data_IF_147535498568
#
_entry.id   IF_147535498568
#
_cell.length_a   1.000
_cell.length_b   1.000
_cell.length_c   1.000
_cell.angle_alpha   90.00
_cell.angle_beta   90.00
_cell.angle_gamma   90.00
#
_symmetry.space_group_name_H-M   'P 1'
#
loop_
_entity.id
_entity.type
_entity.pdbx_description
1 polymer ?
#
# COMPACT_ATOMS: atom_id res chain seq x y z
N UNK A 1 58.42 24.06 52.28
CA UNK A 1 56.53 23.50 52.10
C UNK A 1 56.99 24.36 50.19
N UNK A 2 56.85 23.22 49.85
CA UNK A 2 57.29 23.20 48.56
C UNK A 2 56.37 23.15 47.67
N UNK A 3 56.41 24.11 46.60
CA UNK A 3 55.41 24.58 45.33
C UNK A 3 55.89 23.09 44.64
N UNK A 4 54.53 22.78 43.72
CA UNK A 4 54.91 21.41 42.93
C UNK A 4 54.90 22.10 41.36
N UNK A 5 55.96 21.15 40.64
CA UNK A 5 56.01 21.53 39.29
C UNK A 5 55.00 21.80 37.96
N UNK A 6 55.40 22.58 36.95
CA UNK A 6 54.28 22.53 35.58
C UNK A 6 53.94 21.00 35.42
N UNK A 7 52.69 20.52 35.21
CA UNK A 7 52.14 19.87 34.06
C UNK A 7 51.32 20.12 33.09
N UNK A 8 52.11 20.14 31.81
CA UNK A 8 51.85 19.34 30.85
C UNK A 8 50.51 19.42 30.12
N UNK A 9 50.60 20.18 29.41
CA UNK A 9 49.02 20.01 27.81
C UNK A 9 49.09 19.09 27.57
N UNK A 10 48.18 17.82 27.39
CA UNK A 10 47.71 16.74 27.43
C UNK A 10 47.50 16.80 26.22
N UNK A 11 48.02 16.41 24.96
CA UNK A 11 47.87 16.22 23.44
C UNK A 11 46.49 15.99 23.69
N UNK A 12 45.99 16.17 22.41
CA UNK A 12 44.25 15.44 21.85
C UNK A 12 45.07 14.80 20.82
N UNK A 13 45.51 13.57 21.54
CA UNK A 13 45.83 12.22 20.36
C UNK A 13 44.25 11.83 20.06
N UNK A 14 44.15 12.21 18.89
CA UNK A 14 42.97 11.79 18.18
C UNK A 14 43.19 10.01 18.33
N UNK A 15 42.07 9.46 18.32
CA UNK A 15 41.86 7.96 18.56
C UNK A 15 41.97 7.47 17.02
N UNK A 16 42.82 7.89 16.10
CA UNK A 16 42.64 7.76 14.46
C UNK A 16 42.46 5.78 14.52
N UNK A 17 40.79 5.51 13.83
CA UNK A 17 40.35 4.50 14.07
C UNK A 17 41.31 3.77 13.11
N UNK A 18 41.76 2.41 13.24
CA UNK A 18 42.84 1.57 12.14
C UNK A 18 41.73 1.02 11.83
N UNK A 19 41.83 1.38 9.96
CA UNK A 19 41.26 0.81 8.74
C UNK A 19 40.92 -0.56 9.08
N UNK A 20 40.23 -1.05 8.62
CA UNK A 20 39.63 -2.05 8.29
C UNK A 20 40.19 -2.37 6.76
N UNK A 21 40.89 -3.11 6.26
CA UNK A 21 41.59 -3.26 4.97
C UNK A 21 40.11 -4.58 4.13
N UNK A 22 39.34 -3.84 3.89
CA UNK A 22 38.64 -4.13 2.67
C UNK A 22 39.75 -4.16 1.49
N UNK A 23 39.54 -5.40 0.62
CA UNK A 23 40.32 -5.11 -0.31
C UNK A 23 40.71 -4.06 -1.25
N UNK A 24 41.84 -3.22 -1.44
CA UNK A 24 42.08 -2.68 -2.53
C UNK A 24 41.49 -0.99 -3.11
N UNK A 25 41.02 -0.42 -2.03
CA UNK A 25 40.64 1.44 -2.40
C UNK A 25 40.87 1.85 -1.61
N UNK A 26 42.11 2.55 -1.35
CA UNK A 26 41.70 3.52 -0.12
C UNK A 26 40.80 5.01 -0.30
N UNK A 27 39.90 5.06 0.06
CA UNK A 27 38.94 5.74 0.22
C UNK A 27 39.74 6.84 1.25
N UNK A 28 40.20 8.03 1.03
CA UNK A 28 40.70 9.40 0.87
C UNK A 28 39.36 9.89 1.83
N UNK A 29 38.99 10.00 3.22
CA UNK A 29 38.35 10.60 4.09
C UNK A 29 37.96 12.24 3.20
N UNK A 30 37.20 12.21 2.63
CA UNK A 30 36.84 13.38 2.25
C UNK A 30 35.75 14.32 3.11
N UNK A 31 36.46 14.95 3.93
CA UNK A 31 35.49 16.09 4.27
C UNK A 31 34.88 16.93 3.67
N UNK A 32 33.59 16.31 3.56
CA UNK A 32 32.51 17.22 2.53
C UNK A 32 30.84 16.42 2.68
N UNK A 33 29.87 17.09 3.54
CA UNK A 33 28.36 16.76 3.42
C UNK A 33 28.07 15.89 2.45
N UNK A 34 28.70 14.54 2.48
CA UNK A 34 27.98 13.86 1.62
C UNK A 34 26.58 13.40 1.85
N UNK A 35 25.67 13.50 0.69
CA UNK A 35 23.91 13.49 0.52
C UNK A 35 24.29 12.29 2.24
N UNK A 36 23.24 12.51 3.42
CA UNK A 36 22.85 11.06 4.83
C UNK A 36 22.89 9.72 4.20
N UNK A 37 23.84 9.16 4.68
CA UNK A 37 23.76 7.83 4.32
C UNK A 37 22.09 7.18 4.33
N UNK A 38 20.83 7.75 4.80
CA UNK A 38 19.56 7.37 4.59
C UNK A 38 19.38 8.04 3.13
N UNK A 39 19.73 9.34 3.01
CA UNK A 39 19.82 9.88 1.51
C UNK A 39 19.92 9.10 0.54
N UNK A 40 21.07 8.45 0.36
CA UNK A 40 21.66 7.73 -0.46
C UNK A 40 20.64 5.87 -0.59
N UNK A 41 20.57 6.07 0.37
CA UNK A 41 19.76 4.60 1.03
C UNK A 41 18.10 4.91 -0.05
N UNK A 42 17.45 5.83 0.40
CA UNK A 42 16.12 6.34 -0.35
C UNK A 42 16.40 6.62 -1.80
N UNK A 43 17.43 7.24 -2.10
CA UNK A 43 17.44 7.76 -3.83
C UNK A 43 18.01 6.52 -4.54
N UNK A 44 18.30 4.91 -3.69
CA UNK A 44 18.75 3.59 -4.35
C UNK A 44 17.37 2.79 -4.14
N UNK A 45 16.51 2.96 -3.09
CA UNK A 45 15.11 2.49 -3.23
C UNK A 45 14.13 2.91 -4.55
N UNK A 46 14.38 4.16 -4.67
CA UNK A 46 13.93 5.05 -5.92
C UNK A 46 13.95 4.23 -7.10
N UNK A 47 15.57 4.70 -7.09
CA UNK A 47 15.73 4.12 -8.03
C UNK A 47 15.27 2.84 -8.93
N UNK A 48 15.41 1.63 -8.22
CA UNK A 48 14.72 0.54 -8.17
C UNK A 48 13.31 0.12 -7.86
N UNK A 49 12.67 0.99 -7.33
CA UNK A 49 10.94 0.57 -7.44
C UNK A 49 10.74 1.37 -8.62
N UNK A 50 11.48 2.95 -9.43
CA UNK A 50 11.37 2.69 -11.06
C UNK A 50 11.55 1.89 -11.85
N UNK A 51 12.87 1.40 -11.54
CA UNK A 51 13.19 0.25 -12.51
C UNK A 51 12.35 -1.00 -12.37
N UNK A 52 12.12 -1.47 -10.99
CA UNK A 52 10.66 -2.70 -11.02
C UNK A 52 9.42 -2.16 -11.24
N UNK A 53 8.96 -0.72 -11.39
CA UNK A 53 7.99 -0.35 -11.91
C UNK A 53 8.10 -0.30 -13.88
N UNK A 54 9.07 0.25 -14.71
CA UNK A 54 9.53 -0.43 -15.89
C UNK A 54 9.52 -1.87 -16.25
N UNK A 55 10.11 -2.86 -15.28
CA UNK A 55 10.28 -4.21 -15.79
C UNK A 55 8.68 -4.66 -15.69
N UNK A 56 8.37 -4.55 -14.35
CA UNK A 56 6.78 -5.07 -14.72
C UNK A 56 6.02 -4.33 -15.56
N UNK A 57 5.57 -3.18 -15.80
CA UNK A 57 5.00 -2.27 -17.04
C UNK A 57 5.61 -3.27 -18.50
N UNK A 58 7.01 -3.58 -18.62
CA UNK A 58 7.56 -4.13 -20.09
C UNK A 58 7.02 -6.01 -20.14
N UNK A 59 6.83 -6.11 -18.84
CA UNK A 59 6.25 -7.47 -18.80
C UNK A 59 4.83 -7.62 -18.77
N UNK A 60 3.48 -6.96 -18.45
CA UNK A 60 2.26 -6.32 -18.53
C UNK A 60 2.51 -6.35 -20.85
N UNK A 61 3.33 -5.48 -21.01
CA UNK A 61 3.30 -5.57 -22.38
C UNK A 61 3.61 -6.76 -23.34
N UNK A 62 4.55 -7.67 -22.47
CA UNK A 62 4.58 -8.59 -23.10
C UNK A 62 3.99 -9.75 -23.07
N UNK A 63 2.80 -9.81 -21.83
CA UNK A 63 1.82 -10.86 -21.23
C UNK A 63 0.91 -10.26 -22.66
N UNK A 64 0.58 -8.74 -22.52
CA UNK A 64 -1.21 -8.64 -23.56
C UNK A 64 -0.82 -7.94 -24.69
N UNK A 65 -0.07 -7.81 -25.15
CA UNK A 65 -0.04 -6.56 -26.12
C UNK A 65 -0.16 -7.08 -27.48
N UNK A 66 -0.43 -8.18 -27.66
CA UNK A 66 -0.59 -9.04 -29.02
C UNK A 66 -1.47 -10.26 -28.62
N UNK A 67 -2.36 -10.04 -27.26
CA UNK A 67 -3.54 -10.95 -27.06
C UNK A 67 -3.17 -11.88 -26.18
N UNK A 68 -3.68 -12.57 -25.51
CA UNK A 68 -3.58 -13.21 -24.27
C UNK A 68 -3.34 -14.98 -25.19
N UNK A 69 -2.01 -15.34 -24.67
CA UNK A 69 -1.34 -16.33 -25.56
C UNK A 69 -0.64 -17.49 -24.18
N UNK A 70 -1.01 -18.57 -24.39
CA UNK A 70 -0.62 -19.68 -23.06
C UNK A 70 1.05 -20.12 -23.37
N UNK A 71 1.48 -19.89 -24.44
CA UNK A 71 3.12 -19.75 -24.64
C UNK A 71 3.63 -18.50 -24.55
N UNK A 72 2.62 -17.66 -24.31
CA UNK A 72 3.77 -16.41 -23.53
C UNK A 72 3.85 -16.32 -21.76
N UNK A 73 2.15 -17.38 -21.18
CA UNK A 73 2.10 -17.66 -20.19
C UNK A 73 3.30 -18.62 -19.39
N UNK A 74 3.45 -19.61 -20.52
CA UNK A 74 4.65 -20.30 -20.17
C UNK A 74 5.71 -19.90 -20.20
N UNK A 75 6.26 -19.50 -21.01
CA UNK A 75 7.31 -18.43 -21.42
C UNK A 75 7.86 -18.09 -19.72
N UNK A 76 7.20 -16.98 -19.85
CA UNK A 76 7.40 -16.18 -18.33
C UNK A 76 7.01 -16.90 -17.54
N UNK A 77 6.56 -18.00 -17.06
CA UNK A 77 6.31 -18.76 -15.98
C UNK A 77 7.42 -20.02 -15.79
N UNK A 78 8.02 -20.48 -16.84
CA UNK A 78 9.49 -21.16 -17.21
C UNK A 78 10.36 -20.48 -16.68
N UNK A 79 10.59 -19.50 -17.68
CA UNK A 79 11.79 -18.24 -17.61
C UNK A 79 11.80 -17.59 -16.08
N UNK A 80 11.01 -17.10 -15.63
CA UNK A 80 10.47 -16.41 -14.51
C UNK A 80 11.26 -17.78 -13.31
N UNK A 81 10.61 -18.64 -13.44
CA UNK A 81 11.69 -19.87 -12.13
C UNK A 81 12.61 -20.14 -12.70
N UNK A 82 12.91 -20.19 -13.91
CA UNK A 82 14.69 -20.45 -13.78
C UNK A 82 15.49 -19.15 -13.57
N UNK A 83 15.27 -18.04 -13.81
CA UNK A 83 15.77 -16.57 -13.49
C UNK A 83 15.79 -17.02 -11.78
N UNK A 84 14.70 -17.26 -11.19
CA UNK A 84 15.12 -16.68 -9.78
C UNK A 84 15.52 -17.88 -9.68
N UNK A 85 16.06 -19.32 -9.57
CA UNK A 85 16.67 -20.28 -8.96
C UNK A 85 17.92 -20.37 -9.29
N UNK A 86 18.60 -19.40 -10.40
CA UNK A 86 20.23 -19.15 -10.94
C UNK A 86 20.16 -17.95 -9.86
N UNK A 87 19.80 -16.80 -9.34
CA UNK A 87 19.83 -15.46 -8.94
C UNK A 87 19.88 -16.42 -7.00
N UNK A 88 19.12 -17.10 -7.02
CA UNK A 88 18.82 -17.60 -5.32
C UNK A 88 20.19 -18.75 -5.38
N UNK A 89 20.78 -19.42 -6.23
CA UNK A 89 21.52 -20.49 -6.18
C UNK A 89 23.02 -19.67 -5.65
N UNK A 90 23.32 -18.65 -6.82
CA UNK A 90 24.38 -17.56 -6.56
C UNK A 90 24.19 -16.73 -5.07
N UNK A 91 23.51 -16.19 -4.49
CA UNK A 91 23.37 -15.84 -3.39
C UNK A 91 23.23 -16.99 -2.18
N UNK A 92 22.39 -17.72 -2.16
CA UNK A 92 22.78 -18.77 -1.45
C UNK A 92 24.21 -19.39 -0.90
N UNK A 93 24.94 -19.74 -2.54
CA UNK A 93 26.49 -20.67 -2.90
C UNK A 93 26.99 -19.26 -1.65
N UNK A 94 26.88 -17.87 -1.91
CA UNK A 94 27.87 -17.30 -1.52
C UNK A 94 27.89 -17.12 0.27
N UNK A 95 26.17 -17.03 0.39
CA UNK A 95 26.02 -16.74 2.03
C UNK A 95 26.43 -18.13 2.83
N UNK A 96 26.66 -19.56 2.16
CA UNK A 96 27.10 -20.24 3.21
C UNK A 96 28.30 -20.49 2.84
N UNK A 97 29.60 -19.58 2.31
CA UNK A 97 30.86 -20.00 1.98
C UNK A 97 31.55 -18.56 2.89
N UNK A 98 30.21 -17.61 2.67
CA UNK A 98 31.39 -16.27 3.42
C UNK A 98 30.07 -15.86 4.84
N UNK A 99 28.94 -16.34 4.93
CA UNK A 99 28.12 -16.15 6.21
C UNK A 99 27.63 -15.02 6.19
N UNK A 100 27.70 -13.80 5.19
CA UNK A 100 27.14 -12.17 5.04
C UNK A 100 27.08 -12.11 3.68
N UNK A 101 25.54 -11.15 3.73
CA UNK A 101 24.96 -10.77 2.17
C UNK A 101 25.33 -9.32 2.30
N UNK A 102 26.01 -9.40 0.84
CA UNK A 102 26.74 -7.71 0.47
C UNK A 102 25.81 -6.78 0.15
N UNK A 103 24.87 -5.64 -0.30
CA UNK A 103 24.45 -4.97 -0.98
C UNK A 103 24.37 -5.44 -2.63
N UNK A 104 25.57 -5.83 -2.99
CA UNK A 104 25.07 -6.82 -4.33
C UNK A 104 23.79 -8.18 -4.24
N UNK A 105 24.66 -8.50 -3.19
CA UNK A 105 23.65 -9.90 -2.72
C UNK A 105 22.39 -9.64 -2.45
N UNK A 106 22.16 -8.64 -1.83
CA UNK A 106 20.98 -8.50 -1.45
C UNK A 106 19.91 -8.01 -3.02
N UNK A 107 20.74 -7.56 -3.49
CA UNK A 107 20.37 -7.06 -4.67
C UNK A 107 19.62 -8.50 -5.81
N UNK A 108 20.93 -8.96 -5.62
CA UNK A 108 20.20 -10.44 -6.71
C UNK A 108 19.20 -10.80 -5.67
N UNK A 109 19.09 -11.14 -4.44
CA UNK A 109 18.16 -11.98 -3.77
C UNK A 109 16.70 -10.93 -4.19
N UNK A 110 16.80 -10.22 -4.20
CA UNK A 110 15.59 -9.27 -4.37
C UNK A 110 15.12 -9.50 -5.64
N UNK A 111 16.25 -9.77 -6.71
CA UNK A 111 15.78 -9.87 -7.91
C UNK A 111 15.28 -11.71 -8.21
N UNK A 112 15.83 -12.48 -7.63
CA UNK A 112 15.26 -13.75 -7.57
C UNK A 112 13.74 -13.98 -7.01
N UNK A 113 13.60 -13.19 -5.83
CA UNK A 113 12.19 -12.96 -5.27
C UNK A 113 11.17 -12.11 -6.85
N UNK A 114 11.97 -11.59 -7.45
CA UNK A 114 10.86 -11.09 -8.33
C UNK A 114 10.67 -11.46 -9.54
N UNK A 115 11.74 -12.46 -9.70
CA UNK A 115 11.76 -14.03 -10.80
C UNK A 115 10.75 -14.84 -10.58
N UNK A 116 10.21 -14.87 -9.05
CA UNK A 116 10.08 -16.11 -8.41
C UNK A 116 8.66 -15.71 -8.35
N UNK A 117 8.20 -14.39 -8.33
CA UNK A 117 6.65 -13.79 -8.31
C UNK A 117 6.28 -13.87 -9.83
N UNK A 118 7.03 -13.48 -10.88
CA UNK A 118 7.01 -13.83 -12.42
C UNK A 118 5.96 -15.03 -12.55
N UNK A 119 7.47 -16.08 -12.29
CA UNK A 119 7.52 -17.24 -12.42
C UNK A 119 6.00 -17.95 -12.10
N UNK A 120 5.31 -17.51 -10.91
CA UNK A 120 4.35 -18.51 -9.90
C UNK A 120 2.98 -17.56 -11.08
N UNK A 121 3.32 -16.33 -10.91
CA UNK A 121 2.10 -15.94 -11.54
C UNK A 121 1.53 -16.25 -12.20
N UNK A 122 2.40 -15.83 -13.58
CA UNK A 122 1.99 -16.51 -15.14
C UNK A 122 1.95 -18.39 -15.01
N UNK A 123 2.73 -18.61 -14.21
CA UNK A 123 3.49 -20.21 -14.41
C UNK A 123 1.53 -21.05 -13.97
N UNK A 124 0.94 -20.23 -12.83
CA UNK A 124 -0.06 -21.06 -12.51
C UNK A 124 -1.26 -20.23 -13.48
N UNK A 125 -1.28 -19.43 -14.59
CA UNK A 125 -1.96 -19.52 -15.51
C UNK A 125 -2.03 -20.60 -16.38
N UNK A 126 -0.86 -20.57 -16.89
CA UNK A 126 -0.04 -22.23 -17.86
C UNK A 126 -0.35 -23.14 -17.12
N UNK A 127 -0.60 -23.24 -15.89
CA UNK A 127 -1.05 -24.84 -15.70
C UNK A 127 -2.39 -25.26 -14.96
N UNK A 128 -2.88 -23.39 -15.51
CA UNK A 128 -4.83 -23.86 -15.52
C UNK A 128 -4.82 -24.01 -16.63
N UNK A 129 -4.05 -23.44 -18.04
CA UNK A 129 -4.35 -23.96 -19.32
C UNK A 129 -3.49 -25.65 -19.52
N UNK A 130 -2.97 -25.79 -19.18
CA UNK A 130 -2.63 -27.41 -19.06
C UNK A 130 -3.55 -28.11 -18.25
N UNK A 131 -4.29 -27.85 -17.35
CA UNK A 131 -5.42 -28.73 -16.67
C UNK A 131 -6.53 -28.73 -17.36
N UNK A 132 -7.04 -27.89 -18.30
CA UNK A 132 -7.70 -27.66 -18.82
C UNK A 132 -7.73 -28.77 -19.92
N UNK A 133 -6.44 -28.58 -20.77
CA UNK A 133 -5.72 -29.14 -21.71
C UNK A 133 -6.09 -30.52 -21.43
N UNK A 134 -6.30 -31.32 -20.21
CA UNK A 134 -5.93 -32.06 -19.43
C UNK A 134 -8.22 -32.68 -19.32
N UNK A 135 -8.56 -31.70 -19.99
CA UNK A 135 -10.08 -32.23 -19.79
C UNK A 135 -10.43 -31.89 -17.62
N UNK A 136 -9.86 -31.13 -17.46
CA UNK A 136 -10.10 -30.44 -15.67
C UNK A 136 -10.42 -29.21 -16.08
N UNK A 137 -11.61 -28.62 -16.02
CA UNK A 137 -12.44 -27.43 -16.51
C UNK A 137 -12.43 -26.92 -15.21
N UNK A 138 -12.00 -27.73 -13.88
CA UNK A 138 -12.32 -27.03 -12.56
C UNK A 138 -11.73 -25.24 -12.51
N UNK A 139 -11.07 -25.00 -12.87
CA UNK A 139 -10.54 -23.70 -13.12
C UNK A 139 -11.13 -22.37 -13.75
N UNK A 140 -11.78 -22.73 -15.09
CA UNK A 140 -11.63 -22.17 -16.53
C UNK A 140 -13.22 -21.91 -15.99
N UNK A 141 -13.44 -20.20 -16.69
CA UNK A 141 -14.85 -19.83 -16.83
C UNK A 141 -15.95 -20.77 -17.44
N UNK A 142 -17.36 -21.00 -17.29
CA UNK A 142 -18.04 -21.82 -18.25
C UNK A 142 -18.15 -20.88 -19.32
N UNK A 143 -18.25 -19.08 -19.18
CA UNK A 143 -18.93 -18.14 -19.73
C UNK A 143 -17.82 -18.37 -20.63
N UNK A 144 -16.95 -18.57 -21.17
CA UNK A 144 -15.41 -18.54 -21.99
C UNK A 144 -14.72 -19.38 -21.60
N UNK A 145 -14.95 -20.62 -22.35
CA UNK A 145 -14.83 -22.07 -21.88
C UNK A 145 -13.19 -22.38 -23.08
N UNK A 146 -12.11 -22.64 -22.37
CA UNK A 146 -11.03 -23.17 -22.99
C UNK A 146 -11.40 -23.88 -23.85
N UNK A 147 -10.49 -23.62 -25.43
CA UNK A 147 -10.84 -24.60 -26.56
C UNK A 147 -9.79 -25.52 -27.03
N UNK A 148 -8.32 -25.19 -26.49
CA UNK A 148 -7.56 -25.56 -27.23
C UNK A 148 -5.97 -24.62 -26.80
N UNK A 149 -4.72 -25.10 -26.94
CA UNK A 149 -3.47 -24.60 -26.09
C UNK A 149 -3.29 -23.32 -27.12
N UNK A 150 -3.53 -23.26 -28.05
CA UNK A 150 -4.03 -21.54 -28.94
C UNK A 150 -4.91 -21.11 -28.84
N UNK A 151 -5.76 -21.54 -27.87
CA UNK A 151 -7.00 -20.59 -27.25
C UNK A 151 -6.16 -19.67 -26.84
N UNK A 152 -6.92 -17.96 -27.59
CA UNK A 152 -7.11 -16.69 -26.88
C UNK A 152 -8.42 -16.47 -26.50
N UNK A 153 -8.08 -15.35 -25.11
CA UNK A 153 -9.42 -14.99 -24.47
C UNK A 153 -10.45 -15.55 -23.79
N UNK A 154 -9.88 -16.65 -22.99
CA UNK A 154 -10.31 -17.75 -22.18
C UNK A 154 -9.90 -16.58 -20.82
N UNK A 155 -10.87 -16.54 -19.70
CA UNK A 155 -10.66 -16.15 -18.78
C UNK A 155 -10.64 -17.25 -17.34
N UNK A 156 -10.07 -17.15 -16.43
CA UNK A 156 -10.00 -18.41 -15.77
C UNK A 156 -10.71 -17.95 -14.53
N UNK A 157 -11.61 -18.50 -13.51
CA UNK A 157 -12.78 -18.76 -12.50
C UNK A 157 -12.56 -18.25 -11.53
N UNK A 158 -13.19 -18.24 -10.50
CA UNK A 158 -13.51 -17.54 -9.22
C UNK A 158 -12.35 -18.73 -8.13
N UNK A 159 -12.33 -19.89 -8.63
CA UNK A 159 -11.37 -21.00 -8.17
C UNK A 159 -9.57 -20.89 -8.52
N UNK A 160 -9.30 -19.97 -9.56
CA UNK A 160 -8.14 -19.78 -10.07
C UNK A 160 -7.78 -18.51 -9.18
N UNK A 161 -8.67 -17.38 -9.13
CA UNK A 161 -8.38 -16.16 -8.23
C UNK A 161 -7.93 -16.76 -6.57
N UNK A 162 -8.35 -17.64 -5.86
CA UNK A 162 -7.93 -18.36 -5.07
C UNK A 162 -6.51 -18.99 -5.08
N UNK A 163 -6.20 -19.93 -6.15
CA UNK A 163 -5.24 -20.47 -6.32
C UNK A 163 -4.00 -19.58 -6.69
N UNK A 164 -4.33 -18.46 -7.33
CA UNK A 164 -2.76 -17.79 -7.17
C UNK A 164 -3.12 -16.91 -5.86
N UNK A 165 -3.93 -16.33 -5.48
CA UNK A 165 -3.65 -15.59 -3.92
C UNK A 165 -2.92 -16.53 -2.84
N UNK A 166 -3.61 -18.21 -2.82
CA UNK A 166 -2.86 -18.76 -2.25
C UNK A 166 -1.43 -18.79 -2.10
N UNK A 167 -1.28 -19.17 -3.35
CA UNK A 167 0.36 -19.19 -4.04
C UNK A 167 0.95 -18.32 -3.72
N UNK A 168 0.29 -17.08 -3.99
CA UNK A 168 1.44 -15.51 -4.09
C UNK A 168 1.29 -15.66 -2.20
N UNK A 169 0.80 -16.12 -1.68
CA UNK A 169 0.85 -16.32 -0.01
C UNK A 169 1.90 -17.21 0.50
N UNK A 170 1.97 -18.43 -0.32
CA UNK A 170 3.13 -19.18 0.25
C UNK A 170 3.98 -18.75 -0.50
N UNK A 171 4.14 -18.37 -1.44
CA UNK A 171 5.69 -17.30 -2.21
C UNK A 171 6.01 -16.87 -0.93
N UNK A 172 5.37 -15.35 -0.64
CA UNK A 172 5.19 -14.75 0.48
C UNK A 172 6.20 -15.42 1.85
N UNK A 173 5.49 -16.20 2.15
CA UNK A 173 5.64 -17.33 3.19
C UNK A 173 7.20 -18.04 3.23
N UNK A 174 7.55 -18.61 1.88
CA UNK A 174 8.88 -18.96 1.57
C UNK A 174 10.08 -18.10 1.68
N UNK A 175 9.22 -16.52 1.29
CA UNK A 175 10.51 -15.42 1.46
C UNK A 175 10.53 -15.37 2.98
N UNK A 176 9.68 -15.27 3.63
CA UNK A 176 9.96 -14.55 4.83
C UNK A 176 10.58 -15.61 5.63
N UNK A 177 10.24 -17.04 5.22
CA UNK A 177 10.83 -18.02 5.76
C UNK A 177 12.65 -18.08 5.64
N UNK A 178 13.20 -17.37 4.52
CA UNK A 178 14.34 -17.31 3.91
C UNK A 178 14.93 -15.81 4.88
N UNK A 179 14.04 -15.11 4.75
CA UNK A 179 14.74 -13.60 5.29
C UNK A 179 14.90 -13.64 6.85
N UNK A 180 13.71 -14.27 7.66
CA UNK A 180 13.75 -14.33 8.89
C UNK A 180 15.41 -14.27 9.75
N UNK A 181 16.01 -15.95 9.54
CA UNK A 181 16.82 -16.06 9.87
C UNK A 181 18.53 -15.02 9.93
N UNK A 182 17.97 -14.19 8.42
CA UNK A 182 19.09 -13.20 8.05
C UNK A 182 19.10 -11.80 8.56
N UNK A 183 17.72 -11.49 9.83
CA UNK A 183 17.15 -10.36 10.03
C UNK A 183 18.02 -10.54 11.91
N UNK A 184 18.16 -11.63 11.44
CA UNK A 184 18.56 -11.89 13.62
C UNK A 184 20.49 -10.94 13.11
N UNK A 185 21.09 -12.00 12.22
CA UNK A 185 22.39 -11.22 12.12
C UNK A 185 22.42 -9.58 11.42
N UNK A 186 22.53 -8.74 12.26
CA UNK A 186 23.43 -7.24 11.40
C UNK A 186 23.97 -6.99 10.59
N UNK A 187 24.70 -8.08 10.43
CA UNK A 187 25.75 -7.64 9.08
C UNK A 187 25.27 -7.81 7.79
N UNK A 188 23.58 -8.75 7.78
CA UNK A 188 23.47 -8.77 6.45
C UNK A 188 22.06 -7.50 6.08
N UNK A 189 22.60 -7.45 5.41
CA UNK A 189 21.68 -6.40 4.30
C UNK A 189 20.60 -7.16 3.35
N UNK A 190 19.64 -6.81 3.91
CA UNK A 190 18.04 -7.23 3.48
C UNK A 190 16.93 -6.39 3.53
N UNK A 191 16.99 -5.14 3.25
CA UNK A 191 16.07 -4.35 3.02
C UNK A 191 15.15 -4.46 1.98
N UNK A 192 16.05 -4.57 0.55
CA UNK A 192 15.48 -4.36 -0.73
C UNK A 192 15.20 -6.16 -1.04
N UNK A 193 15.26 -6.91 -0.28
CA UNK A 193 15.00 -7.71 -0.65
C UNK A 193 13.71 -8.47 0.30
N UNK A 194 13.68 -7.66 1.08
CA UNK A 194 12.44 -7.36 2.15
C UNK A 194 11.63 -6.62 1.53
N UNK A 195 11.47 -5.49 0.35
CA UNK A 195 11.17 -5.02 -0.28
C UNK A 195 10.19 -5.65 -0.86
N UNK A 196 11.02 -6.48 -1.89
CA UNK A 196 10.44 -7.32 -2.98
C UNK A 196 9.18 -8.02 -2.06
N UNK A 197 9.89 -8.76 -1.12
CA UNK A 197 9.17 -9.92 -0.61
C UNK A 197 7.82 -9.13 -0.16
N UNK A 198 7.55 -8.15 0.73
CA UNK A 198 6.43 -7.76 0.91
C UNK A 198 5.78 -7.09 -0.53
N UNK A 199 6.11 -6.42 -1.52
CA UNK A 199 5.51 -6.11 -2.75
C UNK A 199 5.20 -7.33 -3.92
N UNK A 200 5.70 -8.24 -3.41
CA UNK A 200 4.67 -10.04 -4.29
C UNK A 200 3.51 -9.95 -4.16
N UNK A 201 2.85 -9.56 -3.02
CA UNK A 201 1.26 -9.87 -3.17
C UNK A 201 0.66 -8.51 -3.61
N UNK A 202 1.12 -7.20 -3.31
CA UNK A 202 0.56 -6.59 -3.80
C UNK A 202 0.28 -6.53 -5.98
N UNK A 203 1.72 -7.08 -6.23
CA UNK A 203 1.94 -7.52 -7.44
C UNK A 203 1.26 -7.91 -8.44
N UNK A 204 0.44 -9.50 -7.48
CA UNK A 204 -0.46 -10.18 -7.84
C UNK A 204 -1.55 -9.33 -8.24
N UNK A 205 -2.23 -8.69 -7.16
CA UNK A 205 -2.97 -8.23 -7.38
C UNK A 205 -3.33 -6.95 -8.30
N UNK A 206 -1.88 -5.68 -8.72
CA UNK A 206 -1.90 -5.59 -9.97
C UNK A 206 -1.83 -5.94 -11.78
N UNK A 207 -1.85 -7.74 -11.25
CA UNK A 207 -1.15 -8.23 -12.49
C UNK A 207 -2.94 -9.19 -12.52
N UNK A 208 -3.75 -9.16 -11.42
CA UNK A 208 -4.92 -9.43 -11.53
C UNK A 208 -6.04 -8.83 -11.72
N UNK A 209 -5.87 -7.18 -12.16
CA UNK A 209 -6.64 -6.17 -12.38
C UNK A 209 -7.52 -6.36 -13.24
N UNK A 210 -7.22 -6.58 -15.10
CA UNK A 210 -7.60 -7.34 -16.04
C UNK A 210 -8.52 -8.74 -15.81
N UNK A 211 -7.57 -9.74 -15.85
CA UNK A 211 -8.20 -11.17 -16.00
C UNK A 211 -9.58 -11.23 -14.59
N UNK A 212 -9.22 -10.47 -13.61
CA UNK A 212 -9.76 -10.69 -12.58
C UNK A 212 -11.17 -10.09 -12.63
N UNK A 213 -11.11 -9.11 -12.93
CA UNK A 213 -12.46 -7.67 -13.31
C UNK A 213 -12.95 -8.40 -14.61
N UNK A 214 -12.41 -8.98 -15.63
CA UNK A 214 -12.74 -9.21 -16.45
C UNK A 214 -13.76 -10.73 -16.19
N UNK A 215 -12.90 -11.11 -15.62
CA UNK A 215 -14.26 -12.58 -15.24
C UNK A 215 -15.30 -12.20 -14.22
N UNK A 216 -15.12 -10.85 -13.46
CA UNK A 216 -16.27 -10.63 -12.54
C UNK A 216 -17.32 -8.98 -13.55
N UNK A 217 -17.07 -9.49 -14.72
CA UNK A 217 -18.28 -8.20 -15.28
C UNK A 217 -17.56 -7.21 -15.30
N UNK A 218 -16.41 -7.01 -14.91
CA UNK A 218 -16.28 -5.41 -13.97
C UNK A 218 -16.77 -5.03 -12.79
N UNK A 219 -17.32 -6.13 -12.12
CA UNK A 219 -17.50 -5.58 -10.80
C UNK A 219 -16.26 -6.23 -9.83
N UNK A 220 -16.41 -5.93 -8.34
CA UNK A 220 -15.14 -6.42 -7.35
C UNK A 220 -16.09 -7.58 -6.85
N UNK A 221 -16.04 -8.70 -7.32
CA UNK A 221 -16.07 -10.25 -5.90
C UNK A 221 -16.39 -10.30 -5.15
N UNK A 222 -16.54 -11.21 -4.25
CA UNK A 222 -16.31 -11.54 -2.92
C UNK A 222 -14.73 -11.80 -3.10
N UNK A 223 -14.19 -13.39 -4.15
CA UNK A 223 -12.98 -13.35 -4.47
C UNK A 223 -12.05 -12.49 -4.31
N UNK A 224 -12.20 -11.42 -5.18
CA UNK A 224 -11.63 -10.63 -5.72
C UNK A 224 -10.89 -9.76 -4.51
N UNK A 225 -12.47 -9.46 -3.18
CA UNK A 225 -12.44 -8.28 -2.44
C UNK A 225 -11.04 -9.31 -1.23
N UNK A 226 -11.59 -10.56 -0.96
CA UNK A 226 -11.06 -11.59 -0.10
C UNK A 226 -9.94 -11.61 -0.13
N UNK A 227 -9.07 -11.78 -1.93
CA UNK A 227 -7.71 -12.01 -2.06
C UNK A 227 -7.59 -10.47 -2.01
N UNK A 228 -7.99 -9.32 -2.42
CA UNK A 228 -7.42 -7.77 -1.90
C UNK A 228 -6.72 -7.57 -0.64
N UNK A 229 -8.00 -7.83 0.27
CA UNK A 229 -7.61 -7.63 2.07
C UNK A 229 -6.98 -8.73 2.23
N UNK A 230 -7.01 -10.20 1.93
CA UNK A 230 -5.66 -10.70 2.71
C UNK A 230 -4.51 -10.88 2.28
N UNK A 231 -4.17 -10.80 0.59
CA UNK A 231 -2.84 -10.54 0.14
C UNK A 231 -2.64 -8.85 0.74
N UNK A 232 -2.66 -7.97 0.92
CA UNK A 232 -2.75 -6.75 1.38
C UNK A 232 -2.04 -7.02 3.12
N UNK A 233 -2.82 -8.05 3.93
CA UNK A 233 -2.84 -7.96 5.34
C UNK A 233 -1.42 -8.75 4.93
N UNK A 234 -1.14 -10.00 4.38
CA UNK A 234 -0.21 -10.66 4.42
C UNK A 234 1.00 -9.58 4.19
N UNK A 235 1.20 -9.07 2.94
CA UNK A 235 1.76 -7.82 2.67
C UNK A 235 2.99 -7.07 3.84
N UNK A 236 1.76 -6.58 4.55
CA UNK A 236 1.84 -5.34 5.81
C UNK A 236 2.80 -6.16 6.61
N UNK A 237 2.16 -7.16 7.11
CA UNK A 237 2.59 -8.45 8.32
C UNK A 237 4.15 -8.74 7.47
N UNK A 238 4.23 -8.84 6.53
CA UNK A 238 5.93 -9.07 5.97
C UNK A 238 6.58 -8.31 6.12
N UNK A 239 5.86 -6.47 6.47
CA UNK A 239 6.39 -5.41 6.39
C UNK A 239 6.75 -5.26 7.85
N UNK A 240 6.01 -5.79 8.72
CA UNK A 240 6.11 -5.82 10.31
C UNK A 240 7.73 -6.52 11.02
N UNK A 241 7.55 -7.36 9.62
CA UNK A 241 8.12 -8.47 10.54
C UNK A 241 9.99 -8.12 9.22
N UNK A 242 9.90 -7.43 8.67
CA UNK A 242 10.98 -6.82 8.11
C UNK A 242 11.87 -5.29 9.27
N UNK A 243 11.38 -5.46 10.10
CA UNK A 243 11.73 -4.62 11.21
C UNK A 243 12.19 -3.09 10.46
N UNK A 244 11.64 -2.77 8.86
CA UNK A 244 12.06 -1.50 8.71
C UNK A 244 10.67 -0.66 8.49
N UNK A 245 11.00 0.16 9.08
CA UNK A 245 9.75 1.79 9.06
C UNK A 245 9.39 1.87 7.54
N UNK A 246 10.60 2.13 6.96
CA UNK A 246 10.24 2.36 5.36
C UNK A 246 9.88 1.50 4.28
N UNK A 247 10.14 0.55 4.48
CA UNK A 247 9.31 -1.07 3.81
C UNK A 247 7.55 -1.17 4.41
N UNK A 248 7.46 -0.86 5.96
CA UNK A 248 5.91 -0.86 6.26
C UNK A 248 5.52 0.36 5.60
N UNK A 249 6.10 1.48 5.74
CA UNK A 249 5.48 2.99 5.23
C UNK A 249 5.16 2.78 3.99
N UNK A 250 6.39 2.09 3.27
CA UNK A 250 5.56 2.31 1.60
C UNK A 250 4.56 0.77 1.36
N UNK A 251 4.30 0.15 1.97
CA UNK A 251 3.71 -0.93 1.97
C UNK A 251 2.08 -1.03 2.43
N UNK A 252 2.46 0.29 3.51
CA UNK A 252 0.77 0.08 4.21
C UNK A 252 0.53 1.55 2.68
N UNK A 253 1.43 2.14 2.10
CA UNK A 253 0.55 3.01 1.36
C UNK A 253 0.27 2.90 0.02
N UNK A 254 1.06 1.86 -0.65
CA UNK A 254 0.54 0.90 -1.90
C UNK A 254 -0.90 0.03 -1.52
N UNK A 255 -0.77 -0.60 -0.28
CA UNK A 255 -2.41 -1.10 -0.05
C UNK A 255 -3.38 -0.01 -0.21
N UNK A 256 -3.51 1.21 0.31
CA UNK A 256 -4.31 2.10 0.29
C UNK A 256 -4.19 2.45 -0.80
N UNK A 257 -3.74 2.64 -1.77
CA UNK A 257 -3.59 3.19 -3.65
C UNK A 257 -4.36 2.09 -3.95
N UNK A 258 -4.15 0.63 -3.89
CA UNK A 258 -4.61 -0.26 -4.58
C UNK A 258 -6.37 -0.22 -4.62
N UNK A 259 -6.84 0.13 -3.77
CA UNK A 259 -8.49 0.22 -3.30
C UNK A 259 -8.45 1.12 -4.83
N UNK A 260 -8.77 2.53 -4.27
CA UNK A 260 -8.65 3.63 -5.78
C UNK A 260 -7.68 2.81 -7.01
N UNK A 261 -6.98 2.25 -7.51
CA UNK A 261 -6.41 1.85 -9.11
C UNK A 261 -7.80 1.06 -9.34
N UNK A 262 -7.88 0.02 -8.24
CA UNK A 262 -9.16 -0.90 -8.61
C UNK A 262 -10.37 -0.20 -8.85
N UNK A 263 -10.43 0.41 -8.09
CA UNK A 263 -12.05 1.31 -8.88
C UNK A 263 -11.64 1.70 -9.72
N UNK A 264 -10.79 2.70 -10.19
CA UNK A 264 -10.65 3.51 -11.43
C UNK A 264 -10.71 2.68 -12.54
N UNK A 265 -9.68 1.66 -12.35
CA UNK A 265 -9.99 0.77 -13.17
C UNK A 265 -11.16 -0.30 -13.74
N UNK A 266 -11.91 -0.19 -13.25
CA UNK A 266 -13.28 -0.56 -12.95
C UNK A 266 -14.43 0.29 -13.89
N UNK A 267 -14.74 -0.55 -15.14
CA UNK A 267 -15.71 -0.10 -15.45
C UNK A 267 -17.23 -0.68 -15.14
N UNK A 268 -17.74 -0.73 -14.34
CA UNK A 268 -18.77 -0.96 -13.63
C UNK A 268 -20.31 -0.22 -14.03
N UNK A 269 -21.39 -1.19 -14.60
CA UNK A 269 -22.22 0.06 -14.72
C UNK A 269 -22.67 1.04 -13.73
N UNK A 270 -22.39 1.95 -14.04
CA UNK A 270 -23.03 3.29 -13.03
C UNK A 270 -24.64 2.56 -12.06
N UNK A 271 -24.16 2.69 -10.59
CA UNK A 271 -24.87 2.77 -9.50
C UNK A 271 -24.92 1.88 -8.64
N UNK A 272 -25.28 0.80 -7.89
CA UNK A 272 -25.42 -0.27 -6.94
C UNK A 272 -24.32 -1.05 -6.74
N UNK A 273 -23.39 -1.21 -7.86
CA UNK A 273 -22.18 -1.48 -7.85
C UNK A 273 -21.24 -0.71 -7.97
N UNK A 274 -21.18 0.62 -7.66
CA UNK A 274 -19.64 1.54 -8.03
C UNK A 274 -19.63 1.79 -6.65
N UNK A 275 -18.26 1.73 -5.74
CA UNK A 275 -17.66 1.67 -4.70
C UNK A 275 -17.49 0.51 -4.13
N UNK A 276 -17.33 -0.71 -4.86
CA UNK A 276 -17.29 -2.36 -4.51
C UNK A 276 -15.54 -2.36 -3.64
N UNK A 277 -14.58 -1.34 -4.87
CA UNK A 277 -12.90 -1.89 -4.21
C UNK A 277 -12.98 -0.76 -3.27
N UNK A 278 -13.60 0.47 -3.56
CA UNK A 278 -13.13 1.59 -2.91
C UNK A 278 -13.83 0.63 -1.15
N UNK A 279 -14.69 0.10 -1.07
CA UNK A 279 -15.17 -0.11 0.07
C UNK A 279 -14.19 -0.75 0.93
N UNK A 280 -13.35 -1.74 0.21
CA UNK A 280 -12.12 -2.84 0.83
C UNK A 280 -11.37 -1.71 1.52
N UNK A 281 -11.26 -0.63 1.14
CA UNK A 281 -10.47 0.40 1.87
C UNK A 281 -10.71 0.11 3.31
N UNK A 282 -11.86 0.23 3.97
CA UNK A 282 -12.44 0.05 5.59
C UNK A 282 -11.65 -1.58 6.21
N UNK A 283 -11.51 -2.28 5.27
CA UNK A 283 -10.87 -3.62 5.81
C UNK A 283 -9.35 -3.60 5.62
N UNK A 284 -8.97 -2.71 4.67
CA UNK A 284 -7.29 -2.52 5.16
C UNK A 284 -6.74 -1.71 6.06
N UNK A 285 -7.51 -0.66 5.78
CA UNK A 285 -7.26 0.33 6.99
C UNK A 285 -7.73 -0.39 8.36
N UNK A 286 -8.49 -1.24 8.98
CA UNK A 286 -8.42 -1.93 9.76
C UNK A 286 -6.75 -2.78 10.03
N UNK A 287 -6.69 -3.46 8.85
CA UNK A 287 -5.25 -3.91 9.31
C UNK A 287 -4.42 -2.96 9.36
N UNK A 288 -3.80 -1.94 8.80
CA UNK A 288 -2.71 -1.26 8.70
C UNK A 288 -2.69 -0.63 10.41
N UNK A 289 -4.05 -0.18 10.95
CA UNK A 289 -3.76 0.83 12.40
C UNK A 289 -3.76 -0.09 13.42
N UNK A 290 -4.27 -1.73 13.08
CA UNK A 290 -4.00 -2.58 14.05
C UNK A 290 -2.47 -3.08 14.09
N UNK A 291 -2.00 -2.76 13.31
CA UNK A 291 -0.16 -2.89 12.58
C UNK A 291 0.70 -1.91 12.98
N UNK A 292 0.16 -0.76 12.85
CA UNK A 292 0.78 0.68 12.98
C UNK A 292 1.23 0.83 14.81
N UNK A 293 0.35 0.37 15.48
CA UNK A 293 0.63 0.34 16.81
C UNK A 293 1.65 -0.90 17.81
N UNK A 294 2.49 -1.52 16.18
CA UNK A 294 3.24 -2.77 16.96
C UNK A 294 4.40 -1.69 17.44
N UNK A 295 5.51 -2.40 18.39
CA UNK A 295 6.56 -1.79 18.71
C UNK A 295 7.48 -1.78 18.33
N UNK A 296 7.81 -2.70 17.07
CA UNK A 296 8.67 -3.09 16.18
C UNK A 296 8.95 -2.04 15.25
N UNK A 297 7.79 -0.81 15.01
CA UNK A 297 7.90 -0.15 14.28
C UNK A 297 8.92 1.01 14.76
N UNK A 298 9.33 1.41 13.45
CA UNK A 298 9.89 3.06 14.02
C UNK A 298 9.27 3.81 14.05
N UNK A 299 9.10 5.41 15.42
CA UNK A 299 8.18 6.20 15.40
C UNK A 299 8.03 6.94 14.44
N UNK A 300 9.74 7.74 13.54
CA UNK A 300 9.28 8.78 12.96
C UNK A 300 9.28 8.00 11.40
N UNK A 301 9.16 7.00 11.18
CA UNK A 301 9.16 6.45 9.93
C UNK A 301 6.84 5.84 10.03
N UNK A 302 6.49 5.38 11.06
CA UNK A 302 5.09 5.60 11.14
C UNK A 302 4.21 6.87 10.95
N UNK A 303 4.65 7.75 11.32
CA UNK A 303 4.52 9.57 11.58
C UNK A 303 4.18 9.75 10.14
N UNK A 304 5.51 9.69 9.18
CA UNK A 304 5.43 9.83 7.74
C UNK A 304 4.29 9.24 7.17
N UNK A 305 4.58 7.54 7.26
CA UNK A 305 3.49 6.99 6.54
C UNK A 305 1.95 7.16 6.72
N UNK A 306 1.78 7.43 7.88
CA UNK A 306 0.43 7.94 8.25
C UNK A 306 -0.19 9.18 7.25
N UNK A 307 0.75 9.99 6.47
CA UNK A 307 0.57 11.19 5.78
C UNK A 307 -0.35 10.81 4.16
N UNK A 308 0.82 9.59 3.65
CA UNK A 308 0.15 9.13 2.85
C UNK A 308 -1.03 8.19 2.73
N UNK A 309 -1.61 7.97 3.98
CA UNK A 309 -2.33 6.77 3.94
C UNK A 309 -3.47 8.16 4.61
N UNK A 310 -3.38 9.26 4.63
CA UNK A 310 -4.44 10.43 4.72
C UNK A 310 -4.96 10.84 3.68
N UNK A 311 -3.70 11.14 2.76
CA UNK A 311 -3.63 11.60 1.27
C UNK A 311 -5.00 10.38 0.53
N UNK A 312 -4.47 9.63 0.50
CA UNK A 312 -5.42 8.36 -0.05
C UNK A 312 -6.35 8.33 0.21
N UNK A 313 -6.91 8.17 1.85
CA UNK A 313 -7.91 8.35 2.26
C UNK A 313 -8.54 9.82 1.56
N UNK A 314 -8.43 10.58 2.39
CA UNK A 314 -8.91 11.76 1.18
C UNK A 314 -9.71 11.94 -0.44
N UNK A 315 -8.36 10.82 -1.12
CA UNK A 315 -8.68 10.96 -2.56
C UNK A 315 -9.69 9.96 -2.73
N UNK A 316 -10.16 8.92 -1.62
CA UNK A 316 -10.94 7.85 -1.51
C UNK A 316 -11.88 8.69 -1.45
N UNK A 317 -12.35 9.38 -0.48
CA UNK A 317 -13.53 10.26 0.23
C UNK A 317 -13.75 11.26 -1.06
N UNK A 318 -13.07 11.88 -1.09
CA UNK A 318 -13.52 12.56 -2.73
C UNK A 318 -14.17 11.97 -4.16
N UNK A 319 -13.44 11.03 -4.40
CA UNK A 319 -13.35 9.85 -5.42
C UNK A 319 -15.34 9.43 -5.21
N UNK A 320 -15.18 9.14 -4.25
CA UNK A 320 -16.80 8.53 -3.28
C UNK A 320 -17.63 9.61 -3.67
N UNK A 321 -17.75 10.71 -3.40
CA UNK A 321 -18.08 11.71 -3.24
C UNK A 321 -18.83 12.20 -5.00
N UNK A 322 -17.96 12.02 -5.74
CA UNK A 322 -17.85 13.08 -6.86
C UNK A 322 -18.66 11.91 -7.91
N UNK A 323 -18.37 10.43 -7.68
CA UNK A 323 -19.43 9.62 -8.13
C UNK A 323 -20.34 9.09 -7.92
N UNK A 324 -21.16 9.38 -6.63
CA UNK A 324 -21.85 8.56 -6.00
C UNK A 324 -21.95 7.25 -5.60
N UNK A 325 -21.28 6.81 -4.90
CA UNK A 325 -20.61 5.44 -4.80
C UNK A 325 -21.00 5.24 -3.71
N UNK A 326 -21.49 3.33 -3.87
CA UNK A 326 -22.38 2.56 -2.79
C UNK A 326 -20.93 2.30 -1.90
N UNK A 327 -21.45 1.89 -0.27
CA UNK A 327 -20.76 1.01 0.94
C UNK A 327 -21.15 -0.10 0.60
N UNK A 328 -19.90 -1.00 0.45
CA UNK A 328 -20.01 -2.44 0.36
C UNK A 328 -19.15 -2.99 1.33
N UNK A 329 -20.02 -3.41 2.73
CA UNK A 329 -19.00 -4.08 3.59
C UNK A 329 -19.59 -5.59 3.38
N UNK A 330 -18.99 -6.59 3.06
CA UNK A 330 -19.43 -8.05 2.49
C UNK A 330 -20.49 -7.67 2.07
N UNK A 331 -22.08 -8.16 2.87
CA UNK A 331 -23.08 -8.48 2.49
C UNK A 331 -24.26 -7.40 2.60
N UNK A 332 -23.70 -6.17 3.58
CA UNK A 332 -24.13 -5.56 3.54
C UNK A 332 -23.78 -3.80 2.86
N UNK A 333 -24.92 -3.44 2.12
CA UNK A 333 -25.06 -2.39 1.13
C UNK A 333 -25.57 -1.13 1.50
N UNK A 334 -24.94 0.00 1.40
CA UNK A 334 -25.55 1.44 1.78
C UNK A 334 -25.42 2.05 0.50
N UNK A 335 -26.34 2.82 -0.44
CA UNK A 335 -26.68 3.53 -0.71
C UNK A 335 -26.10 5.05 -0.46
N UNK A 336 -25.47 5.79 -1.62
CA UNK A 336 -25.10 7.08 -1.27
C UNK A 336 -26.17 8.34 -0.63
N UNK A 337 -27.52 7.86 -1.04
CA UNK A 337 -28.13 8.73 -0.14
C UNK A 337 -29.00 7.94 1.02
N UNK A 338 -28.37 7.21 1.64
CA UNK A 338 -28.02 6.71 3.29
C UNK A 338 -28.47 7.56 3.99
N UNK A 339 -28.82 8.17 5.38
CA UNK A 339 -28.98 8.94 5.88
C UNK A 339 -28.29 8.68 7.09
N UNK A 340 -27.91 7.71 7.64
CA UNK A 340 -26.51 7.64 8.49
C UNK A 340 -25.15 6.99 7.93
N UNK A 341 -25.15 6.09 7.18
CA UNK A 341 -23.97 5.82 6.69
C UNK A 341 -23.54 5.45 5.14
N UNK A 342 -22.86 6.82 4.59
CA UNK A 342 -22.14 6.93 3.50
C UNK A 342 -20.66 6.08 3.25
N UNK A 343 -20.22 6.16 2.08
CA UNK A 343 -18.91 5.45 2.08
C UNK A 343 -18.01 5.97 2.15
N UNK A 344 -17.85 7.55 2.10
CA UNK A 344 -17.06 8.95 2.73
C UNK A 344 -17.06 8.69 4.14
N UNK A 345 -18.01 8.86 4.84
CA UNK A 345 -17.80 8.32 6.21
C UNK A 345 -17.71 7.57 6.94
N UNK A 346 -17.46 6.16 6.36
CA UNK A 346 -17.06 5.21 6.33
C UNK A 346 -15.74 5.04 6.56
N UNK A 347 -15.20 4.87 5.44
CA UNK A 347 -13.52 5.66 5.40
C UNK A 347 -13.40 6.56 6.73
N UNK A 348 -14.19 7.54 6.77
CA UNK A 348 -13.63 8.68 8.26
C UNK A 348 -13.74 7.66 9.41
N UNK A 349 -14.72 7.07 9.73
CA UNK A 349 -15.00 6.81 10.68
C UNK A 349 -13.94 5.45 11.35
N UNK A 350 -13.43 4.62 10.06
CA UNK A 350 -12.50 3.13 10.10
C UNK A 350 -11.27 4.23 10.43
N UNK A 351 -10.76 5.22 10.06
CA UNK A 351 -9.52 5.82 9.95
C UNK A 351 -9.45 6.40 11.37
N UNK A 352 -10.72 6.91 12.10
CA UNK A 352 -10.38 7.02 13.34
C UNK A 352 -10.03 5.96 14.47
N UNK A 353 -10.93 5.28 14.25
CA UNK A 353 -11.21 3.78 15.27
C UNK A 353 -10.27 2.85 14.91
N UNK A 354 -9.59 2.20 13.76
CA UNK A 354 -8.38 1.65 13.38
C UNK A 354 -7.06 2.14 14.28
N UNK A 355 -7.16 3.38 14.38
CA UNK A 355 -6.08 4.09 14.65
C UNK A 355 -5.61 4.88 15.73
N UNK A 356 -6.99 5.25 16.49
CA UNK A 356 -7.12 5.11 17.85
C UNK A 356 -5.89 5.27 18.68
N UNK A 357 -5.96 3.64 18.53
CA UNK A 357 -4.70 3.10 19.76
C UNK A 357 -3.40 3.97 19.13
N UNK A 358 -2.45 3.94 17.93
CA UNK A 358 -1.59 4.41 17.72
C UNK A 358 -1.18 5.70 17.43
N UNK A 359 -2.74 6.76 17.87
CA UNK A 359 -2.76 8.09 17.80
C UNK A 359 -2.72 8.37 19.61
N UNK A 360 -3.05 7.60 20.78
CA UNK A 360 -2.98 7.64 21.56
C UNK A 360 -1.68 7.37 22.56
N UNK A 361 -0.72 6.68 21.23
CA UNK A 361 0.62 6.65 21.44
C UNK A 361 1.68 7.76 20.80
N UNK A 362 0.84 8.35 20.79
CA UNK A 362 1.61 9.74 19.79
C UNK A 362 2.37 9.13 18.53
N UNK A 363 1.98 8.19 18.20
CA UNK A 363 2.82 7.71 16.91
C UNK A 363 2.43 8.04 15.55
N UNK A 364 0.72 8.34 15.37
CA UNK A 364 0.21 9.19 14.35
C UNK A 364 -0.18 10.19 14.49
N UNK A 365 1.06 11.50 14.46
CA UNK A 365 -0.10 12.78 14.44
C UNK A 365 -0.43 13.63 13.92
N UNK A 366 -0.54 13.16 12.50
CA UNK A 366 -0.97 13.24 11.42
C UNK A 366 -2.75 12.68 10.93
N UNK A 367 -3.02 11.78 12.07
CA UNK A 367 -4.55 11.80 11.83
C UNK A 367 -5.73 12.52 12.34
N UNK A 368 -4.93 13.28 13.93
CA UNK A 368 -6.35 14.31 14.07
C UNK A 368 -6.64 15.15 13.08
N UNK A 369 -5.02 15.41 12.57
CA UNK A 369 -5.31 16.76 11.17
C UNK A 369 -5.92 16.14 9.88
N UNK A 370 -5.93 15.30 9.71
CA UNK A 370 -6.46 14.37 8.13
C UNK A 370 -7.81 14.52 8.34
N UNK A 371 -8.57 13.96 9.65
CA UNK A 371 -9.70 13.32 9.72
C UNK A 371 -11.22 14.85 9.99
N UNK A 372 -9.68 16.10 10.88
CA UNK A 372 -10.54 17.42 10.97
C UNK A 372 -10.40 18.17 9.16
N UNK A 373 -9.63 17.91 8.43
CA UNK A 373 -9.53 18.35 7.57
C UNK A 373 -10.75 17.51 6.09
N UNK A 374 -10.73 16.27 6.37
CA UNK A 374 -11.55 15.29 5.87
C UNK A 374 -12.78 15.41 5.84
N UNK A 375 -13.33 16.29 6.95
CA UNK A 375 -14.97 17.19 7.02
C UNK A 375 -15.19 17.85 5.89
N UNK A 376 -14.06 18.57 5.09
CA UNK A 376 -15.00 19.06 3.85
C UNK A 376 -15.76 18.49 3.10
N UNK A 377 -15.32 17.11 3.12
CA UNK A 377 -15.67 16.56 2.33
C UNK A 377 -17.03 15.58 2.51
N UNK A 378 -17.59 16.05 3.55
CA UNK A 378 -18.86 15.73 4.23
C UNK A 378 -19.74 16.28 4.70
N UNK A 379 -19.99 17.44 3.66
CA UNK A 379 -21.37 18.55 3.57
C UNK A 379 -22.21 18.06 3.62
N UNK A 380 -22.97 16.98 4.06
CA UNK A 380 -24.52 16.43 3.88
C UNK A 380 -24.93 16.47 5.57
N UNK A 381 -25.99 16.71 5.65
CA UNK A 381 -26.83 16.28 6.93
C UNK A 381 -26.96 15.07 7.72
N UNK A 382 -26.77 13.95 6.55
CA UNK A 382 -26.49 12.71 6.72
C UNK A 382 -25.01 12.26 7.51
N UNK A 383 -24.09 13.17 7.31
CA UNK A 383 -22.50 12.64 8.29
C UNK A 383 -22.74 13.12 9.31
N UNK A 384 -23.52 13.76 10.27
CA UNK A 384 -23.95 14.17 11.75
C UNK A 384 -22.75 13.33 12.84
N UNK A 385 -22.46 12.17 12.21
CA UNK A 385 -21.32 11.05 13.10
C UNK A 385 -19.99 11.91 13.24
N UNK A 386 -19.46 12.10 12.01
CA UNK A 386 -18.62 12.41 12.06
C UNK A 386 -18.10 13.75 12.66
N UNK A 387 -18.90 14.45 12.26
CA UNK A 387 -19.18 16.16 13.02
C UNK A 387 -18.89 15.73 14.87
N UNK A 388 -20.01 15.53 14.76
CA UNK A 388 -20.14 14.65 16.29
C UNK A 388 -19.07 14.81 17.35
N UNK A 389 -18.05 13.44 16.95
CA UNK A 389 -17.32 12.77 17.09
C UNK A 389 -15.68 13.69 17.25
N UNK A 390 -15.45 14.43 15.78
CA UNK A 390 -15.02 15.45 15.70
C UNK A 390 -15.15 16.51 16.91
N UNK A 391 -16.46 17.34 17.02
CA UNK A 391 -16.38 18.42 18.47
C UNK A 391 -15.98 17.55 19.63
N UNK A 392 -16.36 16.08 20.26
CA UNK A 392 -15.58 15.51 21.22
C UNK A 392 -14.34 15.39 21.56
N UNK A 393 -13.61 15.24 20.28
CA UNK A 393 -12.21 14.84 19.96
C UNK A 393 -11.17 15.83 20.02
N UNK A 394 -11.96 17.37 19.72
CA UNK A 394 -10.75 18.52 19.35
C UNK A 394 -10.82 18.97 20.90
N UNK A 395 -12.06 18.96 22.12
CA UNK A 395 -11.43 19.20 23.16
C UNK A 395 -10.54 18.36 24.15
N UNK A 396 -10.95 17.18 23.65
CA UNK A 396 -9.89 15.79 24.38
C UNK A 396 -8.26 16.02 23.89
N UNK A 397 -7.93 16.37 22.43
CA UNK A 397 -6.69 16.81 21.64
C UNK A 397 -6.28 17.95 22.56
N UNK A 398 -6.93 19.13 22.85
CA UNK A 398 -6.61 20.49 23.54
C UNK A 398 -6.35 20.36 25.13
N UNK A 399 -6.91 19.41 25.58
CA UNK A 399 -6.68 19.30 27.34
C UNK A 399 -5.66 17.86 27.72
N UNK A 400 -5.29 17.44 26.48
CA UNK A 400 -4.42 15.97 27.02
C UNK A 400 -3.18 16.49 26.64
N UNK A 401 -2.59 16.37 27.79
CA UNK A 401 -0.93 17.16 28.46
C UNK A 401 -0.38 16.07 27.39
N UNK A 402 -0.45 14.88 27.06
CA UNK A 402 0.27 13.84 26.19
C UNK A 402 0.01 14.64 24.46
N UNK A 403 -0.76 15.25 24.24
CA UNK A 403 -0.72 15.48 22.40
C UNK A 403 0.18 17.00 22.49
N UNK A 404 0.80 16.57 21.16
CA UNK A 404 1.56 17.58 20.90
C UNK A 404 1.05 19.18 20.34
N UNK A 405 1.13 19.98 21.03
CA UNK A 405 0.90 21.70 20.64
C UNK A 405 0.60 21.82 18.99
N UNK A 406 1.72 21.63 18.14
CA UNK A 406 0.74 22.03 16.89
C UNK A 406 -0.13 20.76 16.46
N UNK A 407 -0.10 19.58 16.94
CA UNK A 407 -1.14 18.34 16.42
C UNK A 407 -2.53 19.23 16.55
N UNK A 408 -3.00 19.48 17.88
CA UNK A 408 -4.03 20.10 18.60
C UNK A 408 -4.22 21.12 17.64
N UNK A 409 -2.80 22.30 17.82
CA UNK A 409 -3.39 23.40 16.94
C UNK A 409 -4.06 23.41 15.35
N UNK A 410 -3.12 22.46 14.83
CA UNK A 410 -3.31 22.38 13.27
C UNK A 410 -4.93 21.58 13.14
N UNK A 411 -5.58 20.21 14.16
CA UNK A 411 -7.15 20.00 14.12
C UNK A 411 -7.65 20.77 14.42
N UNK A 412 -7.79 21.75 14.92
CA UNK A 412 -8.29 22.99 15.66
C UNK A 412 -8.64 23.35 14.32
N UNK A 413 -7.50 24.34 13.98
CA UNK A 413 -8.09 25.47 12.58
C UNK A 413 -8.01 24.37 11.23
N UNK A 414 -7.75 23.13 10.79
CA UNK A 414 -8.55 22.45 9.87
C UNK A 414 -10.37 22.20 10.25
N UNK A 415 -10.54 21.78 11.87
CA UNK A 415 -11.57 21.57 11.86
C UNK A 415 -12.94 23.03 11.66
N UNK A 416 -12.15 24.16 12.18
CA UNK A 416 -12.68 25.43 11.53
C UNK A 416 -12.78 25.53 10.21
N UNK A 417 -11.39 25.23 9.93
CA UNK A 417 -11.49 25.28 8.31
C UNK A 417 -12.71 24.49 7.65
N UNK A 418 -12.79 23.41 7.69
CA UNK A 418 -13.39 22.34 7.61
C UNK A 418 -15.21 23.19 7.54
N UNK A 419 -15.32 23.62 8.68
CA UNK A 419 -16.73 24.03 9.36
C UNK A 419 -17.22 25.21 8.29
N UNK A 420 -16.08 26.42 8.01
CA UNK A 420 -16.55 27.82 7.30
C UNK A 420 -17.00 27.75 6.22
N UNK A 421 -15.47 25.86 5.42
CA UNK A 421 -15.95 25.73 4.12
C UNK A 421 -17.06 25.17 3.57
N UNK A 422 -17.72 24.25 4.40
CA UNK A 422 -18.69 23.42 4.52
C UNK A 422 -19.90 24.65 4.84
N UNK A 423 -20.23 25.50 5.48
CA UNK A 423 -21.34 26.16 5.39
C UNK A 423 -21.47 27.06 4.64
N UNK A 424 -20.18 27.64 4.06
CA UNK A 424 -20.06 28.65 3.05
C UNK A 424 -21.27 27.64 1.78
N UNK A 425 -20.34 26.80 1.38
CA UNK A 425 -20.73 25.68 0.54
C UNK A 425 -22.52 25.22 0.45
N UNK A 426 -22.64 25.39 1.42
CA UNK A 426 -24.26 25.32 2.15
C UNK A 426 -24.81 26.26 1.54
N UNK A 427 -24.33 27.40 2.25
CA UNK A 427 -25.15 29.06 2.01
C UNK A 427 -25.36 28.85 0.44
N UNK A 428 -24.10 28.96 -0.19
CA UNK A 428 -24.29 28.82 -2.24
C UNK A 428 -25.08 28.38 -2.68
N UNK A 429 -25.26 27.10 -2.41
CA UNK A 429 -26.07 26.13 -2.54
C UNK A 429 -27.67 26.78 -2.79
N UNK A 430 -27.82 27.43 -1.28
CA UNK A 430 -29.46 28.14 -0.94
C UNK A 430 -29.27 29.11 -1.71
N UNK A 431 -28.78 29.68 -1.61
CA UNK A 431 -29.12 31.16 -2.92
C UNK A 431 -29.13 30.67 -4.16
N UNK A 432 -28.17 29.98 -4.45
CA UNK A 432 -28.63 29.34 -6.33
C UNK A 432 -29.66 28.72 -6.39
N UNK A 433 -30.42 27.84 -5.33
CA UNK A 433 -31.65 27.56 -4.93
C UNK A 433 -32.87 28.72 -5.15
N UNK A 434 -32.25 29.55 -4.34
CA UNK A 434 -33.19 30.85 -4.12
C UNK A 434 -33.48 31.51 -5.31
N UNK A 435 -31.98 31.53 -6.21
CA UNK A 435 -32.60 32.55 -7.40
C UNK A 435 -33.21 31.56 -8.52
N UNK A 436 -33.27 30.16 -8.21
CA UNK A 436 -33.76 29.53 -9.52
C UNK A 436 -35.17 29.96 -8.71
N UNK A 437 -35.71 30.06 -7.84
CA UNK A 437 -37.13 30.78 -7.27
C UNK A 437 -37.54 31.54 -7.54
N UNK A 438 -37.04 32.15 -8.08
CA UNK A 438 -36.92 33.87 -8.75
C UNK A 438 -37.23 33.83 -10.21
N UNK A 439 -36.64 33.17 -10.65
CA UNK A 439 -37.06 33.08 -12.14
C UNK A 439 -38.15 32.32 -12.31
N UNK A 440 -39.48 31.98 -11.08
CA UNK A 440 -40.20 31.05 -11.32
C UNK A 440 -41.21 32.01 -11.13
N UNK A 441 -40.91 33.33 -10.83
CA UNK A 441 -42.43 34.20 -10.78
C UNK A 441 -42.62 34.14 -12.18
N UNK A 442 -44.44 34.16 -12.64
CA UNK A 442 -44.64 34.35 -13.81
C UNK A 442 -44.47 36.01 -13.85
N UNK A 443 -44.13 36.03 -15.68
CA UNK A 443 -44.33 37.39 -16.24
C UNK A 443 -45.20 37.93 -16.39
N UNK A 444 -45.71 38.03 -15.43
CA UNK A 444 -47.42 38.95 -15.28
C UNK A 444 -47.24 40.43 -14.47
N UNK A 445 -46.55 41.29 -15.28
CA UNK A 445 -46.59 42.71 -15.58
C UNK A 445 -46.18 43.15 -16.14
N UNK A 446 -47.18 43.54 -17.45
CA UNK A 446 -47.74 44.83 -18.56
C UNK A 446 -47.64 43.94 -20.07
#
# INVERSE_FOLDING_TARGET
>A
MSNPPPRRIAEKLSAQSTPVTESGVVISGSSGKGPSYGLQRLGQLWLWGIALLAIWGGLFTIAFAQGDSNNRFALLGIGGMISALIFFAVVDLQRRRHGVITDLHDYMLAMSFFFASIGLFWGIRYAVALSASADISYFVSPDRPFTGMESTGWYPNANTIYAQAAAAALLAAMQWLYLKPMEADSRNMNTVSWFVACVTPFALLLVGLGPWVNWSEGYVSYEIGIAMVSLSAISMLLAVESNNGLVFAITANIASFLTLIYEIVHDAPSGAAAGGALSLMVFIVIVQGLLAASPRLDRKMVEKASIGLIIAAVMAMFYAVTTDMTLHLGPFKFGPENSFLTLPSMIWITILVAYFAAVLDNRIPWMPIGLAAALILLPDSSNIIPWSICLVMIPYLLWNEKTRDWVANWTFALFAASFFIVGWMTWFRTVDSNFGMWSSFPDNFE
#
